data_IF_302623627075
#
_entry.id   IF_302623627075
#
_cell.length_a   1.000
_cell.length_b   1.000
_cell.length_c   1.000
_cell.angle_alpha   90.00
_cell.angle_beta   90.00
_cell.angle_gamma   90.00
#
_symmetry.space_group_name_H-M   'P 1'
#
loop_
_entity.id
_entity.type
_entity.pdbx_description
1 polymer ?
#
# COMPACT_ATOMS: atom_id res chain seq x y z
N UNK A 1 -29.12 39.72 -3.94
CA UNK A 1 -30.23 38.35 -4.57
C UNK A 1 -29.45 37.37 -4.87
N UNK A 2 -28.53 37.70 -6.23
CA UNK A 2 -27.94 36.78 -7.02
C UNK A 2 -26.52 36.16 -6.19
N UNK A 3 -25.43 36.71 -5.16
CA UNK A 3 -24.45 36.49 -4.77
C UNK A 3 -25.35 35.41 -3.23
N UNK A 4 -26.75 35.27 -2.84
CA UNK A 4 -27.07 34.48 -1.89
C UNK A 4 -27.70 32.99 -2.85
N UNK A 5 -27.79 33.18 -3.77
CA UNK A 5 -28.51 31.63 -4.75
C UNK A 5 -27.14 31.47 -5.41
N UNK A 6 -26.11 31.89 -5.61
CA UNK A 6 -25.30 31.16 -6.29
C UNK A 6 -23.88 30.28 -5.11
N UNK A 7 -24.28 30.96 -3.69
CA UNK A 7 -24.15 30.30 -2.48
C UNK A 7 -24.68 29.02 -1.83
N UNK A 8 -26.09 29.31 -2.41
CA UNK A 8 -26.87 28.24 -2.09
C UNK A 8 -26.99 26.84 -3.12
N UNK A 9 -26.77 27.34 -4.54
CA UNK A 9 -26.32 26.17 -5.33
C UNK A 9 -24.68 25.55 -5.23
N UNK A 10 -23.79 26.28 -4.62
CA UNK A 10 -22.74 25.58 -4.35
C UNK A 10 -22.67 24.28 -3.14
N UNK A 11 -23.58 25.13 -2.33
CA UNK A 11 -24.05 23.90 -0.90
C UNK A 11 -24.65 22.65 -1.54
N UNK A 12 -25.86 23.23 -2.45
CA UNK A 12 -26.49 22.39 -2.73
C UNK A 12 -25.69 20.88 -3.62
N UNK A 13 -24.85 21.80 -4.34
CA UNK A 13 -23.61 20.61 -5.28
C UNK A 13 -22.78 20.06 -4.67
N UNK A 14 -22.46 20.67 -3.67
CA UNK A 14 -21.10 19.78 -2.29
C UNK A 14 -21.93 18.95 -1.69
N UNK A 15 -22.90 19.24 -1.35
CA UNK A 15 -23.86 18.45 -0.34
C UNK A 15 -24.16 16.60 -1.46
N UNK A 16 -24.77 17.34 -2.92
CA UNK A 16 -24.98 16.26 -3.57
C UNK A 16 -23.86 15.07 -3.84
N UNK A 17 -22.39 15.71 -3.57
CA UNK A 17 -20.96 14.71 -3.76
C UNK A 17 -21.14 14.19 -2.09
N UNK A 18 -20.93 14.88 -1.12
CA UNK A 18 -20.68 14.34 -0.20
C UNK A 18 -21.21 13.50 0.41
N UNK A 19 -22.50 13.44 0.43
CA UNK A 19 -24.01 12.57 0.72
C UNK A 19 -23.76 10.90 0.49
N UNK A 20 -23.70 11.07 -0.89
CA UNK A 20 -23.24 9.90 -1.39
C UNK A 20 -21.95 8.79 -1.03
N UNK A 21 -21.13 9.78 -0.93
CA UNK A 21 -19.44 9.20 -0.21
C UNK A 21 -19.32 9.05 1.26
N UNK A 22 -20.27 9.50 1.81
CA UNK A 22 -20.78 9.65 3.47
C UNK A 22 -21.00 8.31 3.41
N UNK A 23 -22.50 8.03 3.10
CA UNK A 23 -23.17 6.85 3.21
C UNK A 23 -21.93 5.25 2.44
N UNK A 24 -21.48 6.07 1.55
CA UNK A 24 -20.99 4.51 1.22
C UNK A 24 -19.54 4.06 2.26
N UNK A 25 -18.91 4.99 2.42
CA UNK A 25 -17.70 4.73 3.64
C UNK A 25 -18.39 4.18 4.81
N UNK A 26 -19.51 4.59 5.53
CA UNK A 26 -20.41 4.16 6.74
C UNK A 26 -20.31 2.32 6.43
N UNK A 27 -21.40 2.03 4.92
CA UNK A 27 -21.29 1.12 4.73
C UNK A 27 -20.33 -0.08 3.75
N UNK A 28 -19.34 0.71 3.96
CA UNK A 28 -18.46 -0.40 3.90
C UNK A 28 -17.24 -0.46 5.07
N UNK A 29 -17.17 0.40 6.06
CA UNK A 29 -17.02 0.08 7.43
C UNK A 29 -18.02 -0.71 8.18
N UNK A 30 -19.43 -0.56 8.16
CA UNK A 30 -20.48 -2.39 8.71
C UNK A 30 -20.06 -3.22 8.26
N UNK A 31 -19.94 -3.03 6.79
CA UNK A 31 -19.48 -4.26 5.79
C UNK A 31 -18.16 -5.55 6.64
N UNK A 32 -17.09 -4.19 6.90
CA UNK A 32 -15.72 -4.77 7.35
C UNK A 32 -15.73 -5.28 8.50
N UNK A 33 -16.81 -4.67 9.51
CA UNK A 33 -16.82 -5.03 10.84
C UNK A 33 -17.48 -6.19 10.97
N UNK A 34 -18.75 -6.98 10.20
CA UNK A 34 -19.04 -8.20 10.29
C UNK A 34 -17.91 -9.01 9.41
N UNK A 35 -17.27 -9.01 8.24
CA UNK A 35 -16.89 -9.29 7.47
C UNK A 35 -14.77 -9.00 7.16
N UNK A 36 -14.17 -9.10 8.20
CA UNK A 36 -13.10 -8.13 8.16
C UNK A 36 -12.50 -8.27 7.10
N UNK A 37 -10.84 -7.39 6.77
CA UNK A 37 -10.47 -6.69 5.49
C UNK A 37 -10.02 -8.42 5.17
N UNK A 38 -9.04 -9.42 5.83
CA UNK A 38 -8.50 -10.23 5.90
C UNK A 38 -9.15 -11.77 5.13
N UNK A 39 -10.50 -11.69 5.86
CA UNK A 39 -11.63 -12.89 5.00
C UNK A 39 -12.17 -12.33 3.82
N UNK A 40 -12.26 -10.75 3.60
CA UNK A 40 -12.67 -10.36 2.41
C UNK A 40 -11.70 -10.41 1.32
N UNK A 41 -10.93 -10.79 1.72
CA UNK A 41 -9.81 -10.99 0.64
C UNK A 41 -8.93 -12.10 1.09
N UNK A 42 -9.49 -12.73 1.71
CA UNK A 42 -8.66 -14.04 2.39
C UNK A 42 -7.74 -14.39 0.88
N UNK A 43 -8.07 -15.12 0.18
CA UNK A 43 -7.27 -15.52 -1.30
C UNK A 43 -6.02 -14.21 -1.41
N UNK A 44 -6.64 -13.42 -1.89
CA UNK A 44 -5.47 -12.22 -2.23
C UNK A 44 -4.14 -12.51 -1.29
N UNK A 45 -4.76 -11.79 0.41
CA UNK A 45 -3.80 -11.78 1.45
C UNK A 45 -2.84 -13.07 1.62
N UNK A 46 -3.96 -14.20 1.34
CA UNK A 46 -2.77 -15.43 1.17
C UNK A 46 -1.63 -15.75 0.41
N UNK A 47 -2.46 -15.34 -1.21
CA UNK A 47 -1.40 -15.39 -2.14
C UNK A 47 0.34 -14.51 -1.90
N UNK A 48 -0.14 -13.04 -1.12
CA UNK A 48 0.57 -12.01 -1.04
C UNK A 48 1.86 -12.85 -0.02
N UNK A 49 0.94 -13.35 1.33
CA UNK A 49 2.07 -13.83 2.22
C UNK A 49 2.99 -14.67 1.74
N UNK A 50 2.19 -15.96 1.34
CA UNK A 50 3.29 -17.10 0.59
C UNK A 50 4.46 -16.46 -0.18
N UNK A 51 3.79 -15.78 -1.01
CA UNK A 51 5.20 -15.79 -2.26
C UNK A 51 6.13 -14.40 -1.43
N UNK A 52 5.37 -13.52 -0.83
CA UNK A 52 6.43 -12.50 -0.69
C UNK A 52 7.01 -12.28 1.45
N UNK A 53 6.32 -12.87 1.73
CA UNK A 53 6.47 -13.00 2.92
C UNK A 53 6.73 -14.76 3.26
N UNK A 54 6.97 -15.42 2.65
CA UNK A 54 7.08 -17.11 2.57
C UNK A 54 6.26 -17.86 3.75
N UNK A 55 5.02 -17.28 3.34
CA UNK A 55 4.20 -17.88 4.43
C UNK A 55 4.07 -17.25 5.96
N UNK A 56 4.76 -16.62 6.52
CA UNK A 56 5.56 -16.20 7.67
C UNK A 56 4.68 -14.65 8.65
N UNK A 57 4.05 -14.35 7.27
CA UNK A 57 3.65 -12.70 7.83
C UNK A 57 1.74 -12.91 9.03
N UNK A 58 2.42 -12.05 9.53
CA UNK A 58 1.15 -11.81 10.65
C UNK A 58 0.41 -10.53 10.44
N UNK A 59 -0.79 -11.01 10.37
CA UNK A 59 -1.65 -9.93 9.78
C UNK A 59 -2.46 -8.85 11.92
N UNK A 60 -1.83 -7.55 11.19
CA UNK A 60 -2.78 -7.00 12.14
C UNK A 60 -3.75 -5.75 11.71
N UNK A 61 -4.95 -6.22 11.98
CA UNK A 61 -5.76 -5.50 12.21
C UNK A 61 -6.31 -4.36 13.34
N UNK A 62 -6.80 -3.09 12.37
CA UNK A 62 -7.38 -1.71 13.06
C UNK A 62 -8.43 -1.81 14.12
N UNK A 63 -8.78 -1.75 15.25
CA UNK A 63 -10.02 -1.83 15.97
C UNK A 63 -10.76 -0.70 15.66
N UNK A 64 -10.10 0.17 15.11
CA UNK A 64 -10.84 1.75 15.25
C UNK A 64 -11.13 1.71 13.95
N UNK A 65 -10.38 1.37 13.05
CA UNK A 65 -11.00 0.91 11.54
C UNK A 65 -10.69 -0.02 10.74
N UNK A 66 -11.65 -1.17 10.81
CA UNK A 66 -11.91 -2.12 10.32
C UNK A 66 -11.21 -2.25 8.63
N UNK A 67 -10.96 -0.89 8.10
CA UNK A 67 -10.84 -0.98 6.69
C UNK A 67 -9.12 -0.72 6.14
N UNK A 68 -8.27 -1.08 7.12
CA UNK A 68 -7.38 -1.19 7.31
C UNK A 68 -6.45 -2.88 7.71
N UNK A 69 -5.42 -2.75 7.39
CA UNK A 69 -5.05 -4.31 7.64
C UNK A 69 -3.52 -3.91 7.63
N UNK A 70 -2.51 -4.32 8.28
CA UNK A 70 -1.36 -4.54 8.35
C UNK A 70 -0.75 -6.04 8.31
N UNK A 71 0.45 -6.32 7.24
CA UNK A 71 0.93 -7.59 7.11
C UNK A 71 2.87 -7.60 7.44
N UNK A 72 2.93 -8.30 8.13
CA UNK A 72 4.68 -8.17 8.18
C UNK A 72 5.04 -9.54 9.00
N UNK A 73 6.18 -9.46 8.31
CA UNK A 73 6.78 -11.15 9.07
C UNK A 73 8.10 -10.63 10.07
N UNK A 74 8.08 -11.09 10.46
CA UNK A 74 8.89 -11.04 11.74
C UNK A 74 10.68 -11.29 11.29
N UNK A 75 10.84 -12.09 10.56
CA UNK A 75 12.13 -12.69 9.33
C UNK A 75 12.30 -11.73 8.00
N UNK A 76 10.91 -10.82 7.85
CA UNK A 76 11.39 -9.88 7.23
C UNK A 76 10.84 -8.52 7.58
N UNK A 77 11.32 -8.37 8.63
CA UNK A 77 11.20 -6.90 9.25
C UNK A 77 11.40 -5.48 7.91
N UNK A 78 12.30 -5.37 7.06
CA UNK A 78 12.43 -4.48 6.08
C UNK A 78 11.18 -4.37 5.42
N UNK A 79 9.85 -5.38 5.64
CA UNK A 79 8.98 -5.32 4.33
C UNK A 79 7.94 -4.75 5.62
N UNK A 80 6.89 -4.21 4.91
CA UNK A 80 5.30 -4.19 5.13
C UNK A 80 4.61 -3.75 4.18
N UNK A 81 3.47 -4.61 4.16
CA UNK A 81 2.40 -4.70 3.15
C UNK A 81 1.00 -3.90 4.23
N UNK A 82 0.37 -2.78 3.73
CA UNK A 82 -0.55 -2.32 4.17
C UNK A 82 -2.14 -2.80 3.19
N UNK A 83 -2.82 -3.04 3.51
CA UNK A 83 -4.65 -2.88 2.59
C UNK A 83 -5.38 -1.87 3.50
N UNK A 84 -6.12 -1.31 2.39
CA UNK A 84 -6.55 0.11 2.91
C UNK A 84 -7.72 0.19 1.73
N UNK A 85 -8.99 -0.30 2.10
CA UNK A 85 -10.20 -0.61 1.72
C UNK A 85 -11.26 0.39 1.67
N UNK A 86 -11.70 1.39 0.98
CA UNK A 86 -12.03 2.54 0.82
C UNK A 86 -13.55 2.21 -1.04
N UNK A 87 -14.60 2.51 -0.34
CA UNK A 87 -15.64 3.07 -1.40
C UNK A 87 -15.77 1.67 -2.58
N UNK A 88 -14.98 0.55 -2.33
CA UNK A 88 -15.18 -0.50 -2.92
C UNK A 88 -13.94 -0.37 -3.93
N UNK A 89 -13.12 0.35 -3.37
CA UNK A 89 -11.24 0.29 -3.79
C UNK A 89 -10.45 -0.44 -2.54
N UNK A 90 -9.60 -1.40 -3.08
CA UNK A 90 -8.39 -1.95 -2.73
C UNK A 90 -7.19 -1.15 -2.59
N UNK A 91 -6.31 -0.26 -1.76
CA UNK A 91 -4.96 0.02 -2.25
C UNK A 91 -4.51 -0.77 -1.71
N UNK A 92 -3.32 -1.24 -1.88
CA UNK A 92 -1.87 -2.27 -1.57
C UNK A 92 -0.91 -1.07 -1.16
N UNK A 93 0.00 -1.55 -0.54
CA UNK A 93 1.06 -0.51 -0.03
C UNK A 93 2.42 -1.03 0.20
N UNK A 94 3.31 -1.48 -0.39
CA UNK A 94 4.29 -1.80 -0.09
C UNK A 94 5.27 -0.52 0.22
N UNK A 95 5.46 -1.14 1.82
CA UNK A 95 7.36 -0.69 2.46
C UNK A 95 8.06 -1.09 2.42
N UNK A 96 9.35 -1.27 1.82
CA UNK A 96 10.47 -1.49 1.69
C UNK A 96 11.40 -0.94 1.79
N UNK A 97 12.34 -1.59 2.63
CA UNK A 97 13.58 -0.96 3.49
C UNK A 97 14.75 -1.72 3.01
N UNK A 98 15.95 -1.21 2.33
CA UNK A 98 17.26 -1.84 2.16
C UNK A 98 18.43 -0.49 1.97
N UNK A 99 19.20 -0.97 3.01
CA UNK A 99 20.70 -0.18 2.95
C UNK A 99 20.24 0.83 4.09
N UNK A 100 19.33 1.24 4.47
CA UNK A 100 18.54 2.49 5.39
C UNK A 100 17.80 2.93 4.07
N UNK A 101 17.54 2.66 2.59
CA UNK A 101 16.89 3.19 1.68
C UNK A 101 15.60 2.95 1.67
N UNK A 102 14.36 4.10 2.01
CA UNK A 102 12.88 2.98 1.72
C UNK A 102 12.50 3.21 0.32
N UNK A 103 11.65 2.06 0.05
CA UNK A 103 10.70 1.97 -1.56
C UNK A 103 9.22 2.16 -0.81
N UNK A 104 8.34 2.89 -1.45
CA UNK A 104 7.12 3.07 -1.01
C UNK A 104 6.71 2.47 -2.50
N UNK A 105 5.82 1.82 -2.72
CA UNK A 105 5.13 1.57 -3.84
C UNK A 105 3.13 1.26 -3.70
N UNK A 106 2.56 1.96 -4.21
CA UNK A 106 1.46 2.28 -4.32
C UNK A 106 0.18 1.45 -5.22
N UNK A 107 -0.40 0.57 -5.19
CA UNK A 107 -1.46 0.33 -6.03
C UNK A 107 -2.82 0.72 -5.54
N UNK A 108 -3.92 0.75 -6.61
CA UNK A 108 -5.22 1.03 -6.07
C UNK A 108 -5.94 -0.03 -7.03
N UNK A 109 -6.60 -0.93 -6.52
CA UNK A 109 -7.39 -1.66 -7.43
C UNK A 109 -9.25 -1.23 -7.32
N UNK A 110 -9.93 -1.10 -8.53
CA UNK A 110 -11.69 -0.23 -8.39
C UNK A 110 -11.97 -1.70 -8.65
N UNK A 111 -13.67 -1.49 -8.10
CA UNK A 111 -14.80 -2.24 -8.53
C UNK A 111 -14.96 -3.36 -7.63
N UNK A 112 -14.08 -3.68 -6.66
CA UNK A 112 -13.71 -4.94 -5.57
C UNK A 112 -15.02 -5.51 -4.38
N UNK A 113 -16.14 -5.19 -4.62
CA UNK A 113 -17.11 -5.32 -3.99
C UNK A 113 -18.07 -7.01 -3.74
N UNK A 114 -17.63 -7.47 -5.16
CA UNK A 114 -17.63 -8.92 -5.08
C UNK A 114 -16.69 -9.68 -6.15
N UNK A 115 -15.47 -9.67 -5.39
CA UNK A 115 -14.54 -10.45 -6.36
C UNK A 115 -14.73 -11.83 -6.03
N UNK A 116 -14.27 -12.27 -7.18
CA UNK A 116 -14.26 -13.86 -7.24
C UNK A 116 -12.85 -14.11 -6.89
N UNK A 117 -12.88 -15.53 -6.64
CA UNK A 117 -11.57 -16.12 -6.12
C UNK A 117 -10.46 -16.32 -6.79
N UNK A 118 -10.92 -16.26 -8.57
CA UNK A 118 -9.61 -16.10 -9.84
C UNK A 118 -9.41 -14.37 -9.14
N UNK A 119 -10.23 -13.50 -9.53
CA UNK A 119 -10.07 -11.75 -9.43
C UNK A 119 -8.94 -11.71 -8.63
N UNK A 120 -9.02 -12.06 -7.10
CA UNK A 120 -8.18 -12.19 -6.39
C UNK A 120 -6.71 -12.41 -6.48
N UNK A 121 -6.65 -13.97 -6.97
CA UNK A 121 -5.83 -13.96 -7.38
C UNK A 121 -4.64 -13.53 -8.57
N UNK A 122 -5.82 -12.83 -9.29
CA UNK A 122 -5.14 -12.20 -10.51
C UNK A 122 -4.21 -10.87 -9.99
N UNK A 123 -4.85 -10.51 -8.99
CA UNK A 123 -4.97 -9.43 -8.45
C UNK A 123 -3.47 -9.27 -7.27
N UNK A 124 -3.33 -10.16 -6.91
CA UNK A 124 -2.33 -10.61 -6.38
C UNK A 124 -1.13 -10.54 -6.85
N UNK A 125 -0.89 -11.72 -7.94
CA UNK A 125 0.13 -12.57 -8.92
C UNK A 125 0.61 -10.65 -9.77
N UNK A 126 -0.50 -9.80 -9.99
CA UNK A 126 -0.08 -8.86 -10.72
C UNK A 126 0.79 -7.37 -9.72
N UNK A 127 0.19 -7.54 -8.51
CA UNK A 127 0.82 -6.66 -7.54
C UNK A 127 2.41 -7.18 -7.44
N UNK A 128 2.27 -8.43 -6.52
CA UNK A 128 3.50 -9.70 -6.39
C UNK A 128 4.56 -9.10 -7.80
N UNK A 129 4.55 -9.75 -9.14
CA UNK A 129 5.20 -9.02 -9.82
C UNK A 129 5.54 -7.79 -9.88
N UNK A 130 4.86 -6.56 -9.87
CA UNK A 130 5.14 -5.25 -10.23
C UNK A 130 6.34 -5.18 -9.08
N UNK A 131 5.59 -5.58 -7.66
CA UNK A 131 6.74 -5.48 -6.27
C UNK A 131 8.34 -6.22 -6.34
N UNK A 132 8.04 -7.02 -7.39
CA UNK A 132 9.41 -7.85 -7.04
C UNK A 132 10.66 -7.49 -8.62
N UNK A 133 9.90 -6.75 -9.58
CA UNK A 133 10.70 -5.73 -9.70
C UNK A 133 10.88 -4.24 -9.54
N UNK A 134 10.28 -3.85 -8.73
CA UNK A 134 10.43 -2.66 -7.56
C UNK A 134 11.63 -2.89 -6.43
N UNK A 135 11.62 -3.78 -6.01
CA UNK A 135 12.40 -4.45 -5.27
C UNK A 135 13.58 -4.45 -6.09
N UNK A 136 13.77 -5.25 -6.91
CA UNK A 136 15.18 -5.23 -7.83
C UNK A 136 15.96 -3.88 -8.29
N UNK A 137 14.86 -3.37 -8.65
CA UNK A 137 15.38 -1.93 -9.35
C UNK A 137 15.72 -1.14 -8.06
N UNK A 138 15.08 -1.26 -6.77
CA UNK A 138 15.48 -0.19 -5.31
C UNK A 138 16.87 -0.74 -4.92
N UNK A 139 17.25 -2.32 -4.99
CA UNK A 139 18.34 -2.47 -4.86
C UNK A 139 19.53 -2.58 -5.62
N UNK A 140 19.06 -2.38 -7.01
CA UNK A 140 20.40 -2.18 -7.96
C UNK A 140 20.86 -0.73 -7.67
N UNK A 141 20.07 0.39 -7.74
CA UNK A 141 20.06 1.57 -7.38
C UNK A 141 20.71 1.93 -5.86
N UNK A 142 20.35 1.29 -5.07
CA UNK A 142 21.06 1.51 -3.61
C UNK A 142 22.52 0.83 -3.91
N UNK A 143 22.72 -0.14 -4.14
CA UNK A 143 23.95 -0.74 -4.37
C UNK A 143 24.69 0.22 -4.96
N UNK A 144 24.62 0.45 -6.14
CA UNK A 144 25.75 1.18 -6.67
C UNK A 144 25.71 2.83 -6.49
N UNK A 145 24.69 3.13 -5.56
CA UNK A 145 24.96 4.52 -4.41
C UNK A 145 26.17 4.30 -3.29
N UNK A 146 26.33 3.09 -2.63
CA UNK A 146 26.62 2.89 -1.84
C UNK A 146 27.65 2.37 -2.32
N UNK A 147 28.33 1.78 -3.43
CA UNK A 147 29.95 0.93 -4.11
C UNK A 147 30.83 3.00 -5.07
N UNK A 148 29.80 3.67 -4.87
CA UNK A 148 30.21 4.85 -5.59
C UNK A 148 30.64 5.97 -4.39
N UNK A 149 29.82 5.67 -3.29
CA UNK A 149 30.61 6.54 -2.37
C UNK A 149 31.59 5.93 -1.79
N UNK A 150 31.98 4.59 -1.41
CA UNK A 150 33.00 4.19 -1.14
C UNK A 150 34.19 4.49 -1.90
N UNK A 151 34.28 4.11 -3.04
CA UNK A 151 35.69 5.29 -4.23
C UNK A 151 35.75 6.41 -3.99
N UNK A 152 34.90 7.09 -3.50
CA UNK A 152 35.20 8.59 -3.52
C UNK A 152 36.12 8.80 -2.21
N UNK A 153 35.70 7.87 -1.11
CA UNK A 153 36.69 8.33 0.02
C UNK A 153 38.24 7.76 -0.07
N UNK A 154 38.90 7.00 -0.86
CA UNK A 154 39.66 6.69 -1.00
C UNK A 154 40.76 7.67 -2.47
N UNK A 155 40.28 8.73 -2.51
CA UNK A 155 41.08 9.49 -3.52
C UNK A 155 42.07 10.90 -2.71
N UNK A 156 41.29 10.69 -1.17
CA UNK A 156 41.55 11.90 -0.49
C UNK A 156 42.87 11.99 0.51
N UNK A 157 43.46 10.87 0.11
CA UNK A 157 44.55 10.56 1.49
C UNK A 157 46.13 10.56 0.87
N UNK A 158 46.18 10.76 -0.13
CA UNK A 158 48.09 10.83 -0.56
C UNK A 158 48.35 12.19 -1.69
N UNK A 159 47.69 13.38 -0.74
CA UNK A 159 49.10 14.52 -1.16
C UNK A 159 49.35 15.30 -0.19
N UNK A 160 50.69 14.99 0.38
CA UNK A 160 51.11 15.94 1.22
C UNK A 160 51.98 15.32 2.56
N UNK A 161 53.43 15.23 1.53
CA UNK A 161 54.69 15.40 2.52
C UNK A 161 55.71 15.03 1.91
N UNK A 162 56.04 16.25 1.57
CA UNK A 162 57.30 17.08 0.92
C UNK A 162 58.25 18.38 1.63
#
# INVERSE_FOLDING_TARGET
>A
MTITLIFLLVIFVLALIFVPFTRQLVKDKEELSRNPINKKFEILVGVINDIMLDGKGEITLFDDDPRLMNLMSEDKRNMLIQFHYSTGNLTIILNYKFLQKELVYKKQFSGLRNLSVFMQRDIANEFIEICNKKIAEHQQNVGYMDMSSMSGAHCQGLSESD
#
